data_IF_255288994818
#
_entry.id   IF_255288994818
#
_cell.length_a   1.000
_cell.length_b   1.000
_cell.length_c   1.000
_cell.angle_alpha   90.00
_cell.angle_beta   90.00
_cell.angle_gamma   90.00
#
_symmetry.space_group_name_H-M   'P 1'
#
loop_
_entity.id
_entity.type
_entity.pdbx_description
1 polymer ?
#
# COMPACT_ATOMS: atom_id res chain seq x y z
N UNK A 1 -21.45 -34.04 -8.07
CA UNK A 1 -21.59 -32.45 -7.75
C UNK A 1 -21.32 -32.06 -6.82
N UNK A 2 -20.15 -31.40 -6.45
CA UNK A 2 -20.00 -30.48 -5.31
C UNK A 2 -19.92 -29.25 -5.87
N UNK A 3 -20.85 -28.52 -5.31
CA UNK A 3 -20.67 -27.46 -5.55
C UNK A 3 -20.08 -26.09 -4.76
N UNK A 4 -20.79 -27.25 -3.42
CA UNK A 4 -19.98 -26.13 -2.31
C UNK A 4 -18.29 -25.98 -2.49
N UNK A 5 -17.54 -26.88 -2.98
CA UNK A 5 -15.97 -26.69 -3.07
C UNK A 5 -15.33 -25.81 -4.35
N UNK A 6 -16.18 -25.43 -5.41
CA UNK A 6 -16.47 -25.23 -6.21
C UNK A 6 -16.61 -23.51 -5.72
N UNK A 7 -17.48 -23.21 -5.07
CA UNK A 7 -18.26 -21.85 -4.40
C UNK A 7 -16.99 -21.27 -3.46
N UNK A 8 -16.12 -22.06 -2.81
CA UNK A 8 -15.33 -21.52 -1.78
C UNK A 8 -14.05 -21.35 -2.67
N UNK A 9 -13.36 -22.19 -3.81
CA UNK A 9 -12.57 -21.64 -4.39
C UNK A 9 -12.79 -20.53 -5.54
N UNK A 10 -14.06 -20.16 -5.91
CA UNK A 10 -14.32 -18.90 -6.38
C UNK A 10 -14.45 -17.70 -5.24
N UNK A 11 -15.34 -17.82 -3.96
CA UNK A 11 -14.84 -16.76 -3.57
C UNK A 11 -13.06 -16.22 -3.02
N UNK A 12 -12.25 -17.50 -2.76
CA UNK A 12 -10.77 -16.84 -2.80
C UNK A 12 -10.23 -16.33 -4.76
N UNK A 13 -10.33 -16.74 -5.67
CA UNK A 13 -10.62 -16.28 -6.82
C UNK A 13 -10.98 -14.65 -6.96
N UNK A 14 -12.37 -15.17 -6.63
CA UNK A 14 -12.77 -13.13 -6.07
C UNK A 14 -12.08 -12.54 -5.10
N UNK A 15 -12.02 -12.50 -4.37
CA UNK A 15 -11.22 -11.58 -3.18
C UNK A 15 -9.75 -11.59 -4.01
N UNK A 16 -9.19 -12.10 -4.62
CA UNK A 16 -7.79 -11.60 -5.66
C UNK A 16 -7.91 -11.01 -7.01
N UNK A 17 -9.47 -11.29 -7.20
CA UNK A 17 -9.29 -10.51 -8.88
C UNK A 17 -9.09 -9.38 -9.35
N UNK A 18 -8.46 -8.82 -10.12
CA UNK A 18 -8.03 -7.80 -10.58
C UNK A 18 -9.79 -6.69 -10.19
N UNK A 19 -9.21 -5.92 -9.77
CA UNK A 19 -10.42 -4.64 -9.43
C UNK A 19 -10.16 -2.98 -10.65
N UNK A 20 -10.59 -2.68 -11.43
CA UNK A 20 -10.87 -1.57 -11.85
C UNK A 20 -10.69 -0.58 -10.94
N UNK A 21 -9.81 0.24 -10.71
CA UNK A 21 -9.81 1.56 -9.73
C UNK A 21 -10.19 2.90 -11.03
N UNK A 22 -10.19 2.95 -11.69
CA UNK A 22 -10.18 4.08 -13.22
C UNK A 22 -9.30 4.13 -14.51
N UNK A 23 -9.15 5.15 -14.73
CA UNK A 23 -8.48 5.37 -16.01
C UNK A 23 -7.17 5.81 -15.91
N UNK A 24 -6.45 5.33 -16.87
CA UNK A 24 -4.91 4.93 -16.46
C UNK A 24 -4.49 6.76 -16.79
N UNK A 25 -5.38 7.60 -17.47
CA UNK A 25 -5.01 8.82 -18.14
C UNK A 25 -5.29 9.77 -17.04
N UNK A 26 -6.44 9.84 -16.18
CA UNK A 26 -7.01 10.51 -14.93
C UNK A 26 -6.39 9.97 -13.98
N UNK A 27 -5.84 9.16 -13.61
CA UNK A 27 -4.57 8.62 -12.40
C UNK A 27 -3.57 8.93 -12.94
N UNK A 28 -2.67 8.97 -14.14
CA UNK A 28 -1.72 9.43 -14.56
C UNK A 28 -1.47 11.37 -14.00
N UNK A 29 -2.74 11.99 -14.11
CA UNK A 29 -2.83 13.42 -13.77
C UNK A 29 -2.65 13.43 -12.48
N UNK A 30 -3.63 13.02 -11.63
CA UNK A 30 -3.38 13.04 -10.30
C UNK A 30 -2.62 12.17 -9.85
N UNK A 31 -1.79 12.04 -10.31
CA UNK A 31 -0.85 11.25 -9.60
C UNK A 31 -0.89 10.47 -8.77
N UNK A 32 -2.32 10.34 -8.10
CA UNK A 32 -2.13 9.51 -6.54
C UNK A 32 -4.09 9.13 -6.72
N UNK A 33 -4.28 7.77 -6.55
CA UNK A 33 -5.70 7.73 -5.96
C UNK A 33 -6.18 7.02 -5.44
N UNK A 34 -7.30 6.77 -4.29
CA UNK A 34 -7.18 5.68 -3.24
C UNK A 34 -8.25 4.89 -4.11
N UNK A 35 -8.57 3.47 -3.33
CA UNK A 35 -9.75 3.01 -4.13
C UNK A 35 -9.75 1.80 -2.68
N UNK A 36 -11.09 1.21 -2.85
CA UNK A 36 -11.29 0.03 -2.13
C UNK A 36 -11.64 -1.22 -3.60
N UNK A 37 -10.60 -1.85 -2.71
CA UNK A 37 -10.48 -3.30 -3.19
C UNK A 37 -11.02 -4.86 -2.96
N UNK A 38 -12.19 -5.29 -2.85
CA UNK A 38 -12.53 -5.99 -2.29
C UNK A 38 -12.21 -6.19 -0.54
N UNK A 39 -13.18 -4.60 -0.42
CA UNK A 39 -13.54 -4.40 1.65
C UNK A 39 -11.91 -3.99 1.75
N UNK A 40 -11.14 -3.84 1.08
CA UNK A 40 -9.75 -3.28 1.62
C UNK A 40 -9.23 -1.97 1.03
N UNK A 41 -8.77 -0.63 1.66
CA UNK A 41 -8.29 0.31 1.19
C UNK A 41 -7.35 -0.09 0.79
N UNK A 42 -6.75 0.99 -0.42
CA UNK A 42 -5.33 0.76 -0.69
C UNK A 42 -4.86 2.34 -1.78
N UNK A 43 -4.30 2.78 -1.96
CA UNK A 43 -3.50 3.64 -2.80
C UNK A 43 -2.89 3.26 -3.08
N UNK A 44 -2.78 4.73 -4.86
CA UNK A 44 -1.88 3.70 -5.97
C UNK A 44 -1.19 5.07 -6.34
N UNK A 45 0.09 5.37 -6.04
CA UNK A 45 0.55 6.47 -6.57
C UNK A 45 1.19 6.14 -8.63
N UNK A 46 1.10 7.02 -9.21
CA UNK A 46 1.58 7.10 -9.91
C UNK A 46 3.31 7.97 -10.39
N UNK A 47 4.14 7.28 -10.24
CA UNK A 47 5.92 7.49 -9.85
C UNK A 47 6.42 7.57 -11.02
N UNK A 48 7.37 8.52 -12.21
CA UNK A 48 8.60 8.23 -12.32
C UNK A 48 8.49 6.92 -13.70
N UNK A 49 6.55 7.43 -14.57
CA UNK A 49 6.31 6.58 -14.85
C UNK A 49 6.13 4.68 -14.95
N UNK A 50 5.64 4.77 -13.44
CA UNK A 50 5.79 3.50 -12.77
C UNK A 50 4.28 3.62 -12.28
N UNK A 51 3.38 2.56 -11.85
CA UNK A 51 2.01 2.57 -11.01
C UNK A 51 2.69 1.42 -9.66
N UNK A 52 2.54 1.89 -8.52
CA UNK A 52 2.80 1.70 -6.98
C UNK A 52 1.37 1.08 -6.53
N UNK A 53 0.69 0.31 -6.40
CA UNK A 53 -0.21 0.41 -5.39
C UNK A 53 0.56 -0.61 -3.56
N UNK A 54 -0.08 0.02 -2.51
CA UNK A 54 -0.16 -0.03 -1.12
C UNK A 54 -1.77 -0.04 -0.43
N UNK A 55 -1.27 -1.07 0.92
CA UNK A 55 -2.36 -0.66 2.36
C UNK A 55 -2.24 1.03 2.21
N UNK A 56 -3.30 1.89 2.11
CA UNK A 56 -4.01 2.83 2.39
C UNK A 56 -3.61 3.44 3.64
N UNK A 57 -3.30 2.49 4.78
CA UNK A 57 -3.27 2.71 6.27
C UNK A 57 -1.83 2.61 6.27
N UNK A 58 -0.73 3.35 6.94
CA UNK A 58 0.63 3.37 7.04
C UNK A 58 0.60 1.79 8.18
N UNK A 59 1.90 1.73 8.22
CA UNK A 59 1.74 0.16 9.20
C UNK A 59 2.40 0.85 10.64
N UNK A 60 2.54 1.72 10.77
CA UNK A 60 3.20 2.05 11.95
C UNK A 60 1.82 2.82 13.23
N UNK A 61 1.48 3.94 12.42
CA UNK A 61 -0.23 3.75 13.63
C UNK A 61 -1.65 4.19 12.77
N UNK A 62 -1.37 3.86 11.31
CA UNK A 62 -2.72 3.97 10.20
C UNK A 62 -2.85 5.20 9.66
N UNK A 63 -1.70 5.61 9.56
CA UNK A 63 -1.68 7.13 9.20
C UNK A 63 -2.41 6.95 7.72
N UNK A 64 -2.83 8.49 6.73
CA UNK A 64 -3.40 8.52 5.55
C UNK A 64 -2.51 8.67 4.64
N UNK A 65 -1.73 7.26 3.83
CA UNK A 65 -0.48 7.94 3.23
C UNK A 65 -0.63 8.18 2.02
N UNK A 66 -1.83 8.36 1.30
CA UNK A 66 -2.49 9.37 0.48
C UNK A 66 -2.08 10.47 0.21
N UNK A 67 -1.93 11.25 1.39
CA UNK A 67 -1.52 12.92 1.77
C UNK A 67 -0.08 12.98 2.04
N UNK A 68 0.63 11.69 1.99
CA UNK A 68 1.94 12.10 2.30
C UNK A 68 2.85 12.83 1.25
N UNK A 69 3.67 12.97 0.79
CA UNK A 69 4.63 13.34 0.25
C UNK A 69 5.88 12.02 -0.31
N UNK A 70 6.31 12.23 -1.80
CA UNK A 70 7.14 11.42 -1.99
C UNK A 70 8.41 11.93 -2.46
N UNK A 71 9.78 11.35 -1.23
CA UNK A 71 10.76 11.36 -1.82
C UNK A 71 11.75 10.23 -1.88
N UNK A 72 12.73 11.21 -2.67
CA UNK A 72 13.90 9.62 -3.03
C UNK A 72 14.51 9.40 -1.53
N UNK A 73 14.97 8.13 -1.21
CA UNK A 73 15.81 8.13 0.29
C UNK A 73 16.34 6.73 -0.43
N UNK A 74 17.96 6.95 -0.08
CA UNK A 74 19.23 5.44 -0.17
C UNK A 74 18.92 5.41 -2.13
N UNK A 75 18.50 6.43 -2.84
CA UNK A 75 17.93 5.77 -3.99
C UNK A 75 16.90 5.36 -4.42
N UNK A 76 16.02 5.11 -3.64
CA UNK A 76 14.84 4.49 -3.74
C UNK A 76 13.48 5.84 -3.75
N UNK A 77 12.25 5.89 -4.15
CA UNK A 77 11.09 6.64 -4.07
C UNK A 77 10.40 6.03 -2.76
N UNK A 78 10.08 6.88 -1.97
CA UNK A 78 9.24 6.40 -0.44
C UNK A 78 8.19 7.46 -0.59
N UNK A 79 7.10 6.84 -0.13
CA UNK A 79 6.28 7.60 0.66
C UNK A 79 6.36 8.08 1.92
N UNK A 80 6.37 9.68 2.00
CA UNK A 80 6.44 9.77 3.90
C UNK A 80 5.24 9.59 4.43
N UNK A 81 4.44 9.15 5.61
CA UNK A 81 3.42 9.26 6.44
C UNK A 81 3.49 10.26 6.47
N UNK A 82 2.23 10.95 6.58
CA UNK A 82 1.83 12.26 7.14
C UNK A 82 1.91 12.30 8.68
N UNK A 83 1.71 11.48 9.70
CA UNK A 83 2.16 11.22 10.89
C UNK A 83 2.95 10.25 10.98
N UNK A 84 4.65 11.43 11.73
CA UNK A 84 5.37 10.78 12.29
C UNK A 84 6.55 10.83 11.16
N UNK A 85 6.07 10.80 9.89
CA UNK A 85 7.35 10.73 8.73
C UNK A 85 7.87 9.53 8.41
N UNK A 86 7.33 8.75 8.29
CA UNK A 86 7.60 7.16 8.33
C UNK A 86 7.83 7.02 6.88
N UNK A 87 9.27 6.29 6.48
CA UNK A 87 9.13 6.41 5.10
C UNK A 87 9.48 5.20 4.66
N UNK A 88 8.16 4.58 3.57
CA UNK A 88 8.46 3.11 3.09
C UNK A 88 8.46 3.53 1.36
N UNK A 89 9.30 2.65 1.20
CA UNK A 89 9.36 2.15 -0.74
C UNK A 89 8.47 2.28 -1.24
N UNK A 90 7.94 2.45 -2.20
CA UNK A 90 6.96 2.48 -3.43
C UNK A 90 7.45 1.13 -3.86
N UNK A 91 8.11 0.75 -3.94
CA UNK A 91 8.41 -0.84 -4.94
C UNK A 91 8.24 -1.63 -3.77
N UNK A 92 8.41 -2.41 -2.86
CA UNK A 92 8.54 -3.18 -1.68
C UNK A 92 7.63 -3.07 -1.04
N UNK A 93 7.59 -1.76 -0.28
CA UNK A 93 7.00 -1.49 1.03
C UNK A 93 7.96 -1.80 2.67
N UNK A 94 9.41 -1.36 2.12
CA UNK A 94 10.14 -1.37 3.33
C UNK A 94 10.02 -0.32 3.90
N UNK A 95 10.25 -0.65 5.30
CA UNK A 95 10.10 0.94 6.17
C UNK A 95 11.80 1.18 6.15
N UNK A 96 12.12 2.28 5.78
CA UNK A 96 13.52 3.07 5.97
C UNK A 96 13.63 4.09 7.13
N UNK A 97 14.61 3.61 7.50
CA UNK A 97 15.26 4.57 8.56
C UNK A 97 16.57 5.02 8.43
N UNK A 98 17.38 5.83 9.30
CA UNK A 98 18.33 6.15 9.48
C UNK A 98 19.21 6.00 10.78
N UNK A 99 20.17 5.47 10.41
CA UNK A 99 21.04 4.88 12.19
C UNK A 99 21.97 6.28 11.94
N UNK A 100 21.96 6.48 13.33
CA UNK A 100 23.23 7.83 13.86
C UNK A 100 24.28 7.19 14.47
N UNK A 101 25.67 7.51 14.12
CA UNK A 101 26.53 7.15 15.35
C UNK A 101 26.80 8.42 16.53
N UNK A 102 26.37 8.25 17.57
CA UNK A 102 26.20 9.45 18.75
C UNK A 102 27.89 9.41 19.37
N UNK A 103 28.83 8.49 19.11
CA UNK A 103 29.76 8.55 19.90
C UNK A 103 30.81 9.37 18.24
N UNK A 104 30.93 9.63 17.28
CA UNK A 104 31.10 10.02 15.62
C UNK A 104 30.32 10.88 15.49
N UNK A 105 29.58 11.88 15.44
CA UNK A 105 28.78 13.04 14.71
C UNK A 105 29.53 13.51 13.41
N UNK A 106 30.71 13.32 13.35
CA UNK A 106 31.39 13.32 11.50
C UNK A 106 31.14 12.58 10.97
N UNK A 107 30.48 11.01 11.14
CA UNK A 107 30.31 9.80 10.35
C UNK A 107 28.56 9.69 10.02
N UNK A 108 28.72 10.14 8.40
CA UNK A 108 26.95 10.23 8.10
C UNK A 108 26.53 9.31 8.40
N UNK A 109 24.92 9.67 8.46
CA UNK A 109 24.12 8.16 8.93
C UNK A 109 23.71 7.64 7.54
N UNK A 110 23.46 6.32 7.64
CA UNK A 110 23.31 5.03 7.32
C UNK A 110 22.16 4.95 6.75
N UNK A 111 21.63 4.73 5.38
CA UNK A 111 19.56 3.74 5.22
C UNK A 111 20.27 2.45 5.65
N UNK A 112 19.04 2.13 6.38
CA UNK A 112 18.69 0.75 6.73
C UNK A 112 16.92 0.59 6.57
N UNK A 113 16.86 -0.88 6.40
CA UNK A 113 15.06 -1.25 5.94
C UNK A 113 15.16 -2.47 7.18
N UNK A 114 13.96 -1.84 7.70
CA UNK A 114 13.30 -2.65 8.90
C UNK A 114 12.59 -3.98 8.22
N UNK A 115 12.86 -4.35 7.21
CA UNK A 115 11.87 -5.44 5.67
C UNK A 115 10.82 -4.69 5.37
N UNK A 116 9.98 -5.62 4.53
CA UNK A 116 8.31 -4.95 4.61
C UNK A 116 8.00 -4.61 5.47
N UNK A 117 7.24 -4.18 5.52
CA UNK A 117 6.40 -3.50 6.75
C UNK A 117 5.32 -3.11 6.36
N UNK A 118 4.86 -2.80 4.95
CA UNK A 118 3.45 -2.17 3.75
C UNK A 118 3.29 -3.19 2.98
N UNK A 119 2.37 -3.78 2.76
CA UNK A 119 1.56 -4.51 2.09
C UNK A 119 1.32 -4.08 0.51
N UNK A 120 2.38 -4.40 -0.37
CA UNK A 120 2.04 -3.69 -1.41
C UNK A 120 1.42 -4.68 -2.50
N UNK A 121 0.37 -4.16 -3.47
CA UNK A 121 -0.39 -4.86 -4.38
C UNK A 121 0.24 -4.66 -5.86
N UNK A 122 -0.51 -5.44 -6.75
CA UNK A 122 0.07 -5.58 -7.91
C UNK A 122 -1.38 -4.70 -8.69
N UNK A 123 -0.38 -3.94 -9.70
CA UNK A 123 -0.64 -3.17 -10.70
C UNK A 123 -0.80 -3.27 -12.02
N UNK A 124 -1.58 -3.08 -12.69
CA UNK A 124 -2.04 -3.52 -13.99
C UNK A 124 -3.25 -2.74 -15.09
N UNK A 125 -2.15 -2.69 -16.51
CA UNK A 125 -2.84 -1.47 -16.59
C UNK A 125 -3.43 -2.11 -18.26
N UNK A 126 -5.20 -2.09 -18.58
CA UNK A 126 -5.49 -3.51 -19.90
C UNK A 126 -6.10 -1.65 -20.45
N UNK A 127 -6.24 -1.97 -21.73
CA UNK A 127 -6.87 -0.97 -22.83
C UNK A 127 -7.52 0.28 -21.71
N UNK A 128 -6.37 1.07 -21.51
CA UNK A 128 -6.71 2.28 -20.56
C UNK A 128 -7.52 2.21 -19.35
N UNK A 129 -7.28 0.86 -19.01
CA UNK A 129 -7.99 1.02 -17.61
C UNK A 129 -6.97 0.74 -16.33
N UNK A 130 -7.23 1.06 -15.10
CA UNK A 130 -6.05 0.54 -14.18
C UNK A 130 -6.79 -0.40 -13.69
N UNK A 131 -5.72 -1.61 -13.29
CA UNK A 131 -6.51 -2.51 -12.21
C UNK A 131 -5.63 -2.84 -11.31
N UNK A 132 -5.82 -2.96 -10.04
CA UNK A 132 -5.55 -3.49 -8.61
C UNK A 132 -5.70 -4.59 -8.41
N UNK A 133 -4.61 -5.89 -8.32
CA UNK A 133 -5.31 -7.15 -7.80
C UNK A 133 -3.60 -7.08 -6.09
N UNK A 134 -5.12 -7.33 -5.33
CA UNK A 134 -4.55 -7.75 -3.60
C UNK A 134 -3.23 -8.87 -3.64
N UNK A 135 -2.21 -8.32 -3.02
CA UNK A 135 -1.24 -9.80 -2.82
C UNK A 135 -1.79 -10.85 -2.12
N UNK A 136 -0.97 -11.76 -1.92
CA UNK A 136 -1.64 -13.04 -1.40
C UNK A 136 -1.47 -12.81 0.12
N UNK A 137 -2.33 -13.08 1.09
CA UNK A 137 -2.50 -12.48 2.41
C UNK A 137 -2.11 -13.64 3.16
N UNK A 138 -1.82 -14.47 2.68
CA UNK A 138 -1.01 -16.39 3.25
C UNK A 138 -0.04 -15.45 4.75
N UNK A 139 0.54 -14.01 4.33
CA UNK A 139 1.91 -13.83 5.58
C UNK A 139 1.40 -12.86 5.77
N UNK A 140 1.65 -12.38 7.07
CA UNK A 140 1.28 -11.37 7.91
C UNK A 140 2.30 -10.36 7.59
N UNK A 141 1.50 -9.22 7.10
CA UNK A 141 2.17 -7.84 7.64
C UNK A 141 2.33 -6.71 8.47
N UNK A 142 2.74 -6.16 8.75
CA UNK A 142 2.31 -4.76 9.82
C UNK A 142 1.31 -4.27 9.75
N UNK A 143 1.46 -3.69 8.12
CA UNK A 143 0.04 -2.73 7.67
C UNK A 143 -1.18 -3.81 7.69
N UNK A 144 -1.54 -4.80 7.61
CA UNK A 144 -2.68 -5.62 7.66
C UNK A 144 -3.53 -5.40 8.95
N UNK A 145 -2.74 -5.11 9.87
CA UNK A 145 -3.29 -5.14 11.10
C UNK A 145 -4.46 -3.60 11.01
N UNK A 146 -3.85 -2.54 10.53
CA UNK A 146 -4.34 -1.39 10.29
C UNK A 146 -5.20 -1.69 8.57
N UNK A 147 -5.24 -2.28 8.09
CA UNK A 147 -6.29 -2.21 7.09
C UNK A 147 -7.36 -3.14 7.69
N UNK A 148 -7.00 -4.03 8.28
CA UNK A 148 -8.37 -4.51 8.98
C UNK A 148 -9.32 -3.64 10.09
N UNK A 149 -8.79 -2.90 10.69
CA UNK A 149 -9.06 -1.99 11.78
C UNK A 149 -9.97 -0.53 11.14
N UNK A 150 -9.15 -0.06 10.09
CA UNK A 150 -10.51 0.79 9.56
C UNK A 150 -11.26 0.09 8.42
N UNK A 151 -11.32 -1.11 7.97
CA UNK A 151 -12.16 -1.82 7.14
C UNK A 151 -13.34 -2.05 8.34
N UNK A 152 -13.03 -2.19 9.70
CA UNK A 152 -14.47 -2.67 10.69
C UNK A 152 -15.13 -1.32 10.99
N UNK A 153 -14.39 0.23 10.94
CA UNK A 153 -14.42 0.98 10.76
C UNK A 153 -15.60 1.81 9.62
N UNK A 154 -15.20 1.41 8.39
CA UNK A 154 -15.61 1.12 7.32
C UNK A 154 -17.39 0.75 7.11
N UNK A 155 -17.06 -0.22 7.76
CA UNK A 155 -18.01 -1.75 7.54
C UNK A 155 -18.83 -1.68 8.77
N UNK A 156 -18.88 -0.77 9.99
CA UNK A 156 -19.58 -0.16 11.23
C UNK A 156 -20.82 0.59 10.65
N UNK A 157 -22.13 -0.48 11.25
CA UNK A 157 -23.25 1.26 11.24
C UNK A 157 -22.75 2.44 12.04
N UNK A 158 -23.27 3.39 11.41
CA UNK A 158 -23.14 5.09 11.77
C UNK A 158 -24.10 4.78 13.46
N UNK A 159 -23.24 4.80 13.95
CA UNK A 159 -22.93 5.31 15.83
C UNK A 159 -23.32 6.59 16.14
N UNK A 160 -24.60 7.02 16.37
CA UNK A 160 -25.07 8.72 16.66
C UNK A 160 -25.03 8.48 18.26
#
# INVERSE_FOLDING_TARGET
MNEDSSVKISNKEEARSPVCIGREDDIKKLRRTTATVHNREVVVFYHDGSFYAMDHRCYHAGGPLHLGEIEDFNGQPCIICPWHKYKITLSTGEGLYQTINPRDPTVAPKWKSKGIKQRTHKVNVDSGNVYVTLSDLADNIDSDYYAEKFKKAINSPMKK
#
